data_IF_563846537617
#
_entry.id   IF_563846537617
#
_cell.length_a   1.000
_cell.length_b   1.000
_cell.length_c   1.000
_cell.angle_alpha   90.00
_cell.angle_beta   90.00
_cell.angle_gamma   90.00
#
_symmetry.space_group_name_H-M   'P 1'
#
loop_
_entity.id
_entity.type
_entity.pdbx_description
1 polymer ?
#
# COMPACT_ATOMS: atom_id res chain seq x y z
N UNK A 1 2.24 -3.36 4.50
CA UNK A 1 0.72 -3.89 4.86
C UNK A 1 0.69 -5.59 4.99
N UNK A 2 1.58 -6.43 4.83
CA UNK A 2 1.31 -7.60 5.17
C UNK A 2 0.71 -8.23 6.79
N UNK A 3 0.90 -7.85 7.88
CA UNK A 3 0.55 -8.03 8.72
C UNK A 3 -0.85 -7.93 8.91
N UNK A 4 -1.00 -7.07 8.76
CA UNK A 4 -3.10 -6.77 8.33
C UNK A 4 -3.44 -7.43 7.33
N UNK A 5 -2.95 -7.76 6.21
CA UNK A 5 -4.22 -8.07 5.10
C UNK A 5 -3.24 -9.04 4.05
N UNK A 6 -2.81 -10.06 4.43
CA UNK A 6 -2.60 -11.43 3.71
C UNK A 6 -3.31 -12.50 2.74
N UNK A 7 -4.22 -11.73 2.28
CA UNK A 7 -5.23 -12.13 1.36
C UNK A 7 -5.26 -11.00 0.19
N UNK A 8 -3.87 -10.38 0.40
CA UNK A 8 -3.68 -9.05 -1.00
C UNK A 8 -2.44 -9.17 -1.83
N UNK A 9 -1.62 -10.22 -1.65
CA UNK A 9 -0.55 -10.37 -1.53
C UNK A 9 -0.46 -10.52 -3.29
N UNK A 10 0.65 -9.27 -3.70
CA UNK A 10 0.63 -9.18 -5.27
C UNK A 10 0.39 -8.01 -5.91
N UNK A 11 -0.70 -7.24 -4.93
CA UNK A 11 -0.55 -5.68 -5.50
C UNK A 11 0.31 -4.92 -6.28
N UNK A 12 0.40 -4.74 -7.56
CA UNK A 12 1.87 -3.87 -7.64
C UNK A 12 1.25 -2.91 -8.32
N UNK A 13 0.32 -2.14 -8.42
CA UNK A 13 -0.39 -0.73 -8.56
C UNK A 13 -1.44 -0.13 -7.41
N UNK A 14 -1.24 0.93 -7.53
CA UNK A 14 -1.97 1.36 -6.16
C UNK A 14 -3.65 0.89 -6.29
N UNK A 15 -3.87 0.96 -7.56
CA UNK A 15 -5.60 1.00 -8.42
C UNK A 15 -6.11 0.01 -8.19
N UNK A 16 -5.05 -1.79 -7.93
CA UNK A 16 -5.34 -2.56 -7.54
C UNK A 16 -5.70 -3.37 -5.81
N UNK A 17 -5.14 -1.99 -5.38
CA UNK A 17 -5.19 -2.42 -4.32
C UNK A 17 -7.01 -2.52 -3.86
N UNK A 18 -7.32 -3.25 -2.71
CA UNK A 18 -8.85 -2.74 -2.23
C UNK A 18 -9.69 -0.95 -1.50
N UNK A 19 -10.53 -0.95 -1.52
CA UNK A 19 -10.73 0.12 -0.83
C UNK A 19 -10.30 -0.16 0.31
N UNK A 20 -10.29 -0.71 1.38
CA UNK A 20 -9.94 -0.86 2.64
C UNK A 20 -8.45 -0.61 2.61
N UNK A 21 -7.43 -0.91 1.91
CA UNK A 21 -6.02 -0.20 1.86
C UNK A 21 -5.80 0.74 1.41
N UNK A 22 -6.46 1.25 0.61
CA UNK A 22 -6.84 2.76 0.30
C UNK A 22 -6.96 3.20 1.39
N UNK A 23 -8.12 3.47 1.31
CA UNK A 23 -8.71 4.20 3.15
C UNK A 23 -7.43 4.14 3.89
N UNK A 24 -7.08 2.88 4.23
CA UNK A 24 -6.00 2.86 5.33
C UNK A 24 -4.45 3.64 5.29
N UNK A 25 -4.34 3.77 3.97
CA UNK A 25 -3.40 4.78 3.30
C UNK A 25 -3.46 6.25 3.37
N UNK A 26 -4.73 6.34 3.37
CA UNK A 26 -5.10 7.38 3.02
C UNK A 26 -5.43 8.23 4.79
N UNK A 27 -5.52 7.32 5.33
CA UNK A 27 -5.67 7.85 6.84
C UNK A 27 -4.27 7.81 7.31
N UNK A 28 -3.65 7.00 7.10
CA UNK A 28 -1.92 6.94 7.66
C UNK A 28 -1.40 8.82 7.01
N UNK A 29 -1.67 9.01 5.68
CA UNK A 29 -1.22 10.03 5.14
C UNK A 29 -1.44 11.45 6.08
N UNK A 30 -2.63 11.13 5.89
CA UNK A 30 -3.73 12.35 6.85
C UNK A 30 -2.88 12.71 8.13
N UNK A 31 -2.68 11.34 8.87
CA UNK A 31 -2.21 11.46 10.40
C UNK A 31 -0.90 11.98 9.96
N UNK A 32 0.00 11.27 9.06
CA UNK A 32 1.41 11.81 9.42
C UNK A 32 1.98 13.10 8.42
N UNK A 33 0.75 13.37 7.50
CA UNK A 33 1.19 14.87 6.71
C UNK A 33 1.96 14.48 5.84
N UNK A 34 2.53 13.14 5.23
CA UNK A 34 3.73 12.69 4.77
C UNK A 34 3.03 12.36 3.77
N UNK A 35 3.17 12.45 2.22
CA UNK A 35 2.67 11.43 1.36
C UNK A 35 3.30 10.43 1.68
N UNK A 36 2.65 9.23 1.10
CA UNK A 36 3.32 7.57 1.16
C UNK A 36 3.41 7.12 -0.21
N UNK A 37 4.92 7.06 -0.50
CA UNK A 37 5.15 7.09 -1.93
C UNK A 37 5.70 5.62 -2.19
N UNK A 38 6.09 4.73 -1.20
CA UNK A 38 6.53 3.39 -1.53
C UNK A 38 5.65 2.55 -0.52
N UNK A 39 4.69 1.66 -1.02
CA UNK A 39 4.06 0.89 -0.40
C UNK A 39 4.23 -0.75 -0.40
N UNK A 40 4.43 -1.44 0.29
CA UNK A 40 5.02 -2.78 0.45
C UNK A 40 3.98 -3.10 0.62
N UNK A 41 2.83 -4.28 -0.58
CA UNK A 41 1.96 -5.14 -0.42
C UNK A 41 2.47 -6.49 -0.23
N UNK A 42 3.62 -7.19 -0.16
CA UNK A 42 3.80 -8.76 -0.14
C UNK A 42 5.15 -8.52 0.92
N UNK A 43 6.22 -10.04 1.25
CA UNK A 43 6.98 -10.14 1.82
C UNK A 43 8.13 -10.50 0.61
N UNK A 44 7.64 -10.05 -0.20
CA UNK A 44 8.77 -10.47 -1.25
C UNK A 44 9.22 -9.03 -1.65
N UNK A 45 10.38 -8.58 -2.24
CA UNK A 45 10.62 -7.47 -2.42
C UNK A 45 10.51 -7.24 -4.28
N UNK A 46 9.80 -7.87 -4.82
CA UNK A 46 8.81 -7.49 -6.04
C UNK A 46 7.21 -6.93 -5.58
N UNK A 47 6.93 -6.87 -4.52
CA UNK A 47 5.47 -6.80 -3.88
C UNK A 47 5.98 -5.59 -3.62
N UNK A 48 6.19 -4.27 -4.15
CA UNK A 48 6.53 -3.35 -3.71
C UNK A 48 5.58 -2.14 -4.86
N UNK A 49 4.63 -0.88 -4.62
CA UNK A 49 4.37 -0.05 -5.21
C UNK A 49 4.62 0.99 -5.20
N UNK A 50 5.45 1.51 -6.40
CA UNK A 50 5.85 3.32 -6.08
C UNK A 50 4.88 4.22 -7.10
N UNK A 51 4.58 4.95 -6.50
CA UNK A 51 3.82 5.94 -6.68
C UNK A 51 4.35 7.31 -7.49
N UNK A 52 5.67 7.10 -7.24
CA UNK A 52 6.69 7.97 -7.71
C UNK A 52 6.67 8.47 -9.71
N UNK A 53 6.12 7.82 -10.33
CA UNK A 53 5.85 7.90 -11.89
C UNK A 53 5.15 7.83 -12.00
#
# INVERSE_FOLDING_TARGET
LDCIYPTYRSARKYSDLPKEAKDFIKEVETRTCVPIVFIGTGPDALDLIDRRT
#
